data_IF_292922724099
#
_entry.id   IF_292922724099
#
_cell.length_a   1.000
_cell.length_b   1.000
_cell.length_c   1.000
_cell.angle_alpha   90.00
_cell.angle_beta   90.00
_cell.angle_gamma   90.00
#
_symmetry.space_group_name_H-M   'P 1'
#
loop_
_entity.id
_entity.type
_entity.pdbx_description
1 polymer ?
#
# COMPACT_ATOMS: atom_id res chain seq x y z
N UNK A 1 2.32 -31.79 -22.96
CA UNK A 1 2.43 -30.94 -22.17
C UNK A 1 1.82 -29.91 -22.09
N UNK A 2 0.56 -29.62 -21.99
CA UNK A 2 -0.41 -28.32 -22.13
C UNK A 2 0.09 -27.41 -21.08
N UNK A 3 0.50 -26.00 -21.62
CA UNK A 3 0.80 -24.91 -21.11
C UNK A 3 -0.11 -24.64 -19.95
N UNK A 4 0.12 -25.23 -18.75
CA UNK A 4 -0.37 -24.28 -17.89
C UNK A 4 -0.61 -22.90 -17.79
N UNK A 5 -1.72 -22.20 -17.65
CA UNK A 5 -1.79 -20.73 -17.64
C UNK A 5 -1.49 -20.40 -16.04
N UNK A 6 -0.59 -19.18 -15.82
CA UNK A 6 -0.95 -19.11 -14.28
C UNK A 6 -1.69 -18.36 -13.66
N UNK A 7 -2.51 -17.49 -14.73
CA UNK A 7 -4.03 -17.23 -14.06
C UNK A 7 -4.98 -17.88 -13.81
N UNK A 8 -5.57 -17.88 -12.63
CA UNK A 8 -6.67 -18.58 -12.24
C UNK A 8 -7.87 -18.05 -12.80
N UNK A 9 -8.67 -18.90 -13.59
CA UNK A 9 -10.10 -19.08 -14.13
C UNK A 9 -10.76 -18.30 -13.00
N UNK A 10 -11.75 -17.33 -13.57
CA UNK A 10 -12.74 -16.27 -13.21
C UNK A 10 -13.83 -17.02 -12.35
N UNK A 11 -13.81 -18.72 -13.02
CA UNK A 11 -14.64 -19.06 -12.17
C UNK A 11 -14.23 -20.08 -11.07
N UNK A 12 -13.10 -20.29 -10.98
CA UNK A 12 -12.41 -20.85 -9.95
C UNK A 12 -12.20 -20.09 -8.62
N UNK A 13 -12.22 -18.57 -8.92
CA UNK A 13 -12.01 -17.43 -7.85
C UNK A 13 -13.75 -17.00 -7.61
N UNK A 14 -14.50 -17.32 -8.37
CA UNK A 14 -15.80 -17.21 -7.97
C UNK A 14 -16.16 -18.30 -6.85
N UNK A 15 -16.20 -19.54 -7.42
CA UNK A 15 -16.28 -20.37 -6.95
C UNK A 15 -15.65 -20.42 -5.63
N UNK A 16 -14.51 -20.07 -5.32
CA UNK A 16 -13.74 -20.01 -4.18
C UNK A 16 -14.12 -18.94 -2.83
N UNK A 17 -14.40 -17.54 -3.40
CA UNK A 17 -15.28 -16.77 -2.80
C UNK A 17 -16.80 -17.63 -2.72
N UNK A 18 -17.76 -18.36 -3.20
CA UNK A 18 -18.86 -18.43 -3.24
C UNK A 18 -18.78 -19.41 -1.77
N UNK A 19 -17.70 -20.60 -1.70
CA UNK A 19 -17.31 -21.68 -0.93
C UNK A 19 -17.14 -21.13 0.78
N UNK A 20 -16.14 -19.91 0.71
CA UNK A 20 -15.81 -19.31 2.12
C UNK A 20 -16.43 -18.60 2.34
N UNK A 21 -16.82 -17.82 1.37
CA UNK A 21 -17.81 -16.41 1.62
C UNK A 21 -17.11 -14.77 2.05
N UNK A 22 -15.48 -15.00 1.65
CA UNK A 22 -14.54 -14.42 1.90
C UNK A 22 -13.71 -14.43 3.11
N UNK A 23 -14.22 -15.54 4.50
CA UNK A 23 -13.45 -15.43 5.14
C UNK A 23 -11.93 -15.88 5.27
N UNK A 24 -10.56 -15.45 5.51
CA UNK A 24 -9.88 -15.98 5.02
C UNK A 24 -9.42 -17.43 5.55
N UNK A 25 -9.39 -18.19 6.52
CA UNK A 25 -8.85 -19.06 7.47
C UNK A 25 -10.19 -19.98 6.66
N UNK A 26 -10.97 -19.94 6.01
CA UNK A 26 -11.87 -21.02 5.52
C UNK A 26 -11.20 -21.40 4.29
N UNK A 27 -10.81 -19.90 3.36
CA UNK A 27 -10.20 -19.87 2.02
C UNK A 27 -9.00 -21.10 2.16
N UNK A 28 -8.20 -20.99 3.36
CA UNK A 28 -7.00 -21.47 3.44
C UNK A 28 -6.89 -23.09 3.49
N UNK A 29 -7.84 -23.33 4.55
CA UNK A 29 -8.19 -24.52 4.69
C UNK A 29 -8.89 -25.27 3.52
N UNK A 30 -10.04 -24.94 2.75
CA UNK A 30 -10.29 -25.27 1.74
C UNK A 30 -9.14 -25.64 0.83
N UNK A 31 -8.21 -24.64 0.14
CA UNK A 31 -7.18 -24.72 -0.35
C UNK A 31 -6.20 -25.92 -0.17
N UNK A 32 -6.02 -26.20 0.72
CA UNK A 32 -5.06 -27.44 1.52
C UNK A 32 -5.33 -28.76 1.50
N UNK A 33 -7.08 -28.72 1.60
CA UNK A 33 -7.65 -29.94 1.98
C UNK A 33 -7.57 -30.09 0.51
N UNK A 34 -8.43 -29.61 -0.84
CA UNK A 34 -8.38 -29.46 -2.20
C UNK A 34 -7.04 -30.14 -2.40
N UNK A 35 -5.77 -29.62 -2.25
CA UNK A 35 -4.51 -30.02 -2.50
C UNK A 35 -4.35 -31.63 -2.04
N UNK A 36 -4.66 -31.39 -1.02
CA UNK A 36 -4.64 -33.25 0.09
C UNK A 36 -5.68 -34.07 -1.03
N UNK A 37 -6.27 -33.81 -1.38
CA UNK A 37 -7.58 -34.33 -1.90
C UNK A 37 -7.06 -34.48 -3.72
N UNK A 38 -6.69 -34.12 -4.10
CA UNK A 38 -5.94 -33.48 -5.22
C UNK A 38 -4.67 -34.68 -5.55
N UNK A 39 -3.58 -34.71 -4.88
CA UNK A 39 -2.87 -35.92 -4.40
C UNK A 39 -3.60 -37.08 -4.21
N UNK A 40 -4.14 -37.39 -2.97
CA UNK A 40 -4.85 -39.21 -3.13
C UNK A 40 -5.51 -39.53 -4.56
N UNK A 41 -6.49 -38.51 -5.15
CA UNK A 41 -6.66 -39.21 -6.48
C UNK A 41 -5.54 -38.56 -7.60
N UNK A 42 -4.72 -38.73 -7.68
CA UNK A 42 -3.65 -38.18 -8.69
C UNK A 42 -3.81 -37.55 -9.86
N UNK A 43 -5.06 -36.50 -9.20
CA UNK A 43 -5.03 -34.94 -9.93
C UNK A 43 -4.09 -33.88 -10.07
N UNK A 44 -3.49 -33.77 -10.79
CA UNK A 44 -2.40 -32.64 -10.86
C UNK A 44 -3.17 -31.15 -10.83
N UNK A 45 -4.39 -31.23 -10.78
CA UNK A 45 -4.99 -29.70 -10.81
C UNK A 45 -6.40 -29.54 -10.01
N UNK A 46 -6.47 -28.65 -9.51
CA UNK A 46 -7.37 -27.92 -8.44
C UNK A 46 -8.27 -27.43 -9.70
N UNK A 47 -9.67 -28.23 -9.71
CA UNK A 47 -10.57 -27.88 -10.29
C UNK A 47 -12.03 -27.32 -9.47
N UNK A 48 -12.98 -26.53 -10.21
CA UNK A 48 -13.93 -26.41 -9.67
C UNK A 48 -14.67 -27.36 -8.89
N UNK A 49 -14.85 -28.49 -9.29
CA UNK A 49 -15.81 -29.86 -8.91
C UNK A 49 -15.01 -30.42 -7.85
N UNK A 50 -13.82 -30.27 -7.63
CA UNK A 50 -13.35 -30.90 -6.66
C UNK A 50 -13.37 -29.49 -5.21
N UNK A 51 -13.13 -28.67 -5.38
CA UNK A 51 -13.03 -27.62 -4.40
C UNK A 51 -14.56 -27.97 -4.11
N UNK A 52 -15.65 -27.59 -4.95
CA UNK A 52 -17.11 -28.54 -4.47
C UNK A 52 -17.13 -29.24 -3.73
N UNK A 53 -16.68 -30.75 -3.89
CA UNK A 53 -16.82 -31.71 -3.32
C UNK A 53 -16.09 -31.91 -1.79
N UNK A 54 -14.88 -31.04 -1.60
CA UNK A 54 -14.37 -30.93 -0.64
C UNK A 54 -14.80 -30.16 -0.06
N UNK A 55 -15.32 -28.93 -0.05
CA UNK A 55 -16.57 -27.87 0.57
C UNK A 55 -17.47 -28.73 1.41
N UNK A 56 -18.08 -29.77 0.37
CA UNK A 56 -19.48 -30.58 0.57
C UNK A 56 -19.04 -31.88 1.77
N UNK A 57 -17.69 -32.65 1.29
CA UNK A 57 -17.16 -33.64 2.91
C UNK A 57 -16.22 -33.02 3.75
N UNK A 58 -15.57 -31.62 4.03
CA UNK A 58 -14.98 -31.74 5.35
C UNK A 58 -15.23 -30.31 5.53
N UNK A 59 -15.88 -29.35 5.36
CA UNK A 59 -16.36 -28.20 5.79
C UNK A 59 -17.55 -27.93 6.29
N UNK A 60 -18.74 -29.14 6.55
CA UNK A 60 -19.42 -29.68 6.68
C UNK A 60 -20.14 -28.44 7.83
N UNK A 61 -19.66 -28.59 9.41
CA UNK A 61 -19.83 -27.73 10.22
C UNK A 61 -19.83 -25.95 10.07
N UNK A 62 -19.08 -25.43 8.93
CA UNK A 62 -19.19 -24.26 8.88
C UNK A 62 -20.18 -24.25 7.32
N UNK A 63 -21.09 -24.80 6.92
CA UNK A 63 -21.96 -24.94 6.00
C UNK A 63 -23.34 -23.94 6.43
N UNK A 64 -23.85 -23.69 7.52
CA UNK A 64 -24.26 -23.18 8.23
C UNK A 64 -24.47 -21.58 8.62
N UNK A 65 -23.13 -21.29 9.01
CA UNK A 65 -22.55 -20.48 8.77
C UNK A 65 -22.53 -19.32 7.33
N UNK A 66 -22.20 -20.30 6.65
CA UNK A 66 -21.83 -20.14 5.30
C UNK A 66 -22.77 -19.30 4.30
N UNK A 67 -23.82 -20.16 4.70
CA UNK A 67 -25.24 -19.97 4.21
C UNK A 67 -26.07 -18.79 4.88
N UNK A 68 -25.72 -18.28 5.95
CA UNK A 68 -26.16 -17.01 6.39
C UNK A 68 -25.26 -15.95 6.16
N UNK A 69 -24.03 -15.82 5.87
CA UNK A 69 -23.58 -14.91 5.11
C UNK A 69 -24.16 -14.64 3.72
N UNK A 70 -24.28 -16.07 3.06
CA UNK A 70 -25.10 -15.94 1.42
C UNK A 70 -25.98 -15.15 1.19
N UNK A 71 -26.95 -15.30 2.29
CA UNK A 71 -28.02 -15.11 2.37
C UNK A 71 -28.31 -13.34 2.49
N UNK A 72 -27.09 -12.67 3.39
CA UNK A 72 -27.32 -11.32 3.47
C UNK A 72 -28.04 -11.18 4.60
N UNK A 73 -28.63 -11.68 5.82
CA UNK A 73 -30.10 -11.67 5.79
C UNK A 73 -29.49 -11.70 7.64
N UNK A 74 -29.60 -10.09 8.28
CA UNK A 74 -28.89 -9.86 9.39
C UNK A 74 -29.41 -10.78 10.37
N UNK A 75 -30.91 -11.76 10.93
CA UNK A 75 -30.83 -12.50 11.90
C UNK A 75 -30.32 -13.57 11.86
N UNK A 76 -30.32 -13.95 10.65
CA UNK A 76 -29.50 -15.26 10.52
C UNK A 76 -28.22 -15.13 11.06
N UNK A 77 -27.17 -14.39 10.11
CA UNK A 77 -25.73 -13.87 10.76
C UNK A 77 -25.74 -13.18 11.97
N UNK A 78 -26.38 -13.02 12.94
CA UNK A 78 -26.73 -12.73 14.06
C UNK A 78 -26.47 -14.10 15.16
N UNK A 79 -27.01 -15.17 14.41
CA UNK A 79 -26.89 -16.46 15.07
C UNK A 79 -25.67 -17.03 15.26
N UNK A 80 -24.36 -16.64 14.64
CA UNK A 80 -23.32 -16.67 14.31
C UNK A 80 -22.45 -15.54 14.12
N UNK A 81 -22.60 -14.46 15.09
CA UNK A 81 -22.73 -13.87 16.15
C UNK A 81 -21.31 -13.86 16.40
N UNK A 82 -21.09 -14.51 17.59
CA UNK A 82 -19.88 -14.87 18.12
C UNK A 82 -18.44 -14.79 17.52
N UNK A 83 -18.70 -15.02 15.68
CA UNK A 83 -17.67 -14.12 14.55
C UNK A 83 -17.65 -12.72 14.94
N UNK A 84 -18.16 -11.89 15.72
CA UNK A 84 -17.92 -10.43 15.87
C UNK A 84 -16.58 -10.29 15.88
N UNK A 85 -15.74 -9.86 15.00
CA UNK A 85 -14.39 -8.89 15.51
C UNK A 85 -14.79 -7.67 15.88
N UNK A 86 -14.74 -7.11 17.39
CA UNK A 86 -15.03 -5.85 17.64
C UNK A 86 -13.73 -5.03 17.23
N UNK A 87 -14.42 -3.48 16.71
CA UNK A 87 -13.84 -2.92 16.48
C UNK A 87 -13.18 -2.85 14.37
N UNK A 88 -14.17 -3.79 13.76
CA UNK A 88 -13.90 -4.23 12.39
C UNK A 88 -14.13 -2.63 12.01
N UNK A 89 -15.43 -2.20 12.30
CA UNK A 89 -15.66 -1.22 11.57
C UNK A 89 -14.77 0.05 12.02
N UNK A 90 -14.02 0.11 13.00
CA UNK A 90 -13.17 0.64 13.37
C UNK A 90 -11.80 1.04 12.69
N UNK A 91 -12.07 -0.61 12.27
CA UNK A 91 -10.43 -0.29 11.61
C UNK A 91 -10.65 -0.19 10.04
N UNK A 92 -11.69 -0.35 9.61
CA UNK A 92 -12.34 0.46 8.05
C UNK A 92 -12.18 1.60 8.04
N UNK A 93 -13.13 2.01 8.77
CA UNK A 93 -12.96 3.80 9.11
C UNK A 93 -11.30 4.44 8.53
N UNK A 94 -10.51 3.66 10.04
CA UNK A 94 -9.02 3.82 10.02
C UNK A 94 -8.06 3.47 8.88
N UNK A 95 -8.49 2.10 8.02
CA UNK A 95 -8.40 1.78 6.83
C UNK A 95 -8.65 2.93 5.47
N UNK A 96 -9.81 3.42 5.38
CA UNK A 96 -10.32 4.33 4.49
C UNK A 96 -9.32 5.73 4.55
N UNK A 97 -9.25 5.81 6.08
CA UNK A 97 -8.51 7.49 6.34
C UNK A 97 -6.82 6.94 6.00
N UNK A 98 -6.23 6.21 6.25
CA UNK A 98 -4.94 5.32 5.99
C UNK A 98 -5.06 5.68 4.03
N UNK A 99 -6.35 4.78 3.64
CA UNK A 99 -5.87 4.85 2.27
C UNK A 99 -6.08 6.20 1.13
N UNK A 100 -7.29 7.34 2.21
CA UNK A 100 -7.11 8.93 1.71
C UNK A 100 -5.98 9.93 2.13
N UNK A 101 -5.27 8.97 3.15
CA UNK A 101 -3.69 9.31 3.61
C UNK A 101 -2.73 9.16 2.51
N UNK A 102 -2.57 7.85 2.03
CA UNK A 102 -1.77 7.23 0.98
C UNK A 102 -1.83 7.35 -0.27
N UNK A 103 -2.90 7.54 -0.54
CA UNK A 103 -3.48 8.52 -2.45
C UNK A 103 -2.54 9.50 -2.29
N UNK A 104 -1.31 9.65 -2.78
CA UNK A 104 -0.53 10.57 -3.52
C UNK A 104 -1.31 11.56 -3.47
N UNK A 105 -1.71 12.36 -2.93
CA UNK A 105 -2.67 13.47 -2.93
C UNK A 105 -2.36 14.73 -4.33
N UNK A 106 -3.00 14.82 -5.09
CA UNK A 106 -2.60 15.26 -6.33
C UNK A 106 -2.38 16.21 -5.86
N UNK A 107 -1.28 17.02 -6.85
CA UNK A 107 -0.51 18.84 -6.46
C UNK A 107 -2.20 19.23 -6.60
N UNK A 108 -2.90 19.22 -7.17
CA UNK A 108 -4.36 19.80 -6.79
C UNK A 108 -5.25 20.32 -5.61
N UNK A 109 -5.45 18.45 -5.23
CA UNK A 109 -5.80 18.48 -3.65
C UNK A 109 -4.80 19.15 -2.51
N UNK A 110 -3.18 19.33 -2.64
CA UNK A 110 -2.57 19.86 -1.65
C UNK A 110 -2.52 21.54 -2.08
N UNK A 111 -2.74 21.91 -2.97
CA UNK A 111 -3.51 23.29 -3.34
C UNK A 111 -4.36 23.65 -2.87
N UNK A 112 -5.38 22.95 -3.26
CA UNK A 112 -7.17 23.80 -2.43
C UNK A 112 -6.98 23.55 -1.07
N UNK A 113 -5.98 22.28 -0.26
CA UNK A 113 -6.18 22.61 1.22
C UNK A 113 -5.35 23.79 1.67
N UNK A 114 -4.08 24.28 1.11
CA UNK A 114 -3.70 25.61 1.40
C UNK A 114 -4.12 26.84 1.32
N UNK A 115 -5.19 26.27 0.47
CA UNK A 115 -6.00 28.00 0.41
C UNK A 115 -7.25 27.78 1.31
N UNK A 116 -7.07 28.87 2.45
CA UNK A 116 -7.84 29.22 3.15
C UNK A 116 -9.39 29.69 2.88
N UNK A 117 -9.41 30.27 1.85
CA UNK A 117 -11.16 31.47 1.67
C UNK A 117 -11.59 30.43 0.54
N UNK A 118 -12.43 30.70 -0.06
CA UNK A 118 -13.36 29.86 -0.93
C UNK A 118 -13.50 30.41 -1.90
N UNK A 119 -13.08 31.90 -2.00
CA UNK A 119 -12.88 32.88 -3.33
C UNK A 119 -11.48 32.44 -4.02
N UNK A 120 -10.64 31.94 -3.11
CA UNK A 120 -9.00 31.71 -3.52
C UNK A 120 -9.03 30.45 -4.14
N UNK A 121 -9.86 29.38 -3.87
CA UNK A 121 -9.82 28.03 -4.02
C UNK A 121 -10.75 28.20 -5.60
N UNK A 122 -11.96 28.74 -5.62
CA UNK A 122 -12.62 29.17 -7.24
C UNK A 122 -11.34 29.81 -8.09
N UNK A 123 -11.00 30.77 -7.69
CA UNK A 123 -9.82 31.93 -8.51
C UNK A 123 -8.80 30.57 -8.98
N UNK A 124 -8.24 29.27 -8.09
CA UNK A 124 -7.27 28.74 -8.36
C UNK A 124 -7.68 27.58 -9.41
N UNK A 125 -8.72 27.36 -9.50
CA UNK A 125 -9.47 26.22 -10.71
C UNK A 125 -10.25 26.71 -11.64
N UNK A 126 -10.05 28.33 -11.25
CA UNK A 126 -10.62 28.79 -12.88
C UNK A 126 -9.12 28.90 -13.86
N UNK A 127 -7.80 29.45 -12.80
CA UNK A 127 -6.95 29.55 -13.82
C UNK A 127 -5.50 28.07 -13.93
N UNK A 128 -6.65 26.82 -13.64
CA UNK A 128 -5.55 26.03 -13.50
C UNK A 128 -5.05 25.38 -14.70
N UNK A 129 -5.79 25.72 -15.60
CA UNK A 129 -5.74 24.83 -16.95
C UNK A 129 -4.64 26.20 -18.04
N UNK A 130 -4.47 27.10 -17.37
CA UNK A 130 -3.82 28.33 -18.29
C UNK A 130 -2.18 28.26 -17.75
N UNK A 131 -2.14 27.54 -16.28
CA UNK A 131 -0.70 27.88 -15.51
C UNK A 131 -0.43 26.87 -14.26
N UNK A 132 0.96 27.15 -14.13
CA UNK A 132 1.23 25.56 -13.47
C UNK A 132 0.98 25.69 -12.13
N UNK A 133 0.47 25.17 -11.48
CA UNK A 133 -0.18 25.16 -10.15
C UNK A 133 0.44 25.69 -8.72
N UNK A 134 1.85 25.74 -9.16
CA UNK A 134 2.79 26.32 -7.88
C UNK A 134 2.93 27.48 -7.98
N UNK A 135 2.95 28.26 -8.92
CA UNK A 135 3.11 29.69 -9.28
C UNK A 135 1.71 30.34 -8.90
N UNK A 136 0.56 30.11 -9.61
CA UNK A 136 -1.12 30.51 -8.97
C UNK A 136 -1.00 30.53 -7.75
N UNK A 137 -0.62 29.14 -6.34
CA UNK A 137 -0.84 29.39 -5.00
C UNK A 137 0.55 30.18 -4.52
N UNK A 138 1.69 30.22 -5.19
CA UNK A 138 2.47 31.34 -5.09
C UNK A 138 1.80 33.06 -4.56
N UNK A 139 1.35 33.36 -6.52
CA UNK A 139 0.69 34.45 -6.45
C UNK A 139 -0.15 34.59 -5.59
N UNK A 140 -1.22 34.01 -5.30
CA UNK A 140 -2.25 34.05 -4.52
C UNK A 140 -1.91 34.48 -2.95
N UNK A 141 -0.78 33.97 -2.74
CA UNK A 141 -0.17 33.99 -1.25
C UNK A 141 0.21 35.24 -1.15
N UNK A 142 0.88 35.65 -2.06
CA UNK A 142 1.85 36.86 -1.93
C UNK A 142 0.54 38.31 -2.02
N UNK A 143 -0.34 37.81 -3.05
CA UNK A 143 -1.39 39.37 -3.29
C UNK A 143 -2.47 39.35 -1.86
N UNK A 144 -2.60 38.28 -1.56
CA UNK A 144 -3.77 38.09 0.02
C UNK A 144 -2.70 38.68 0.91
N UNK A 145 -1.57 38.48 1.37
CA UNK A 145 -0.61 38.66 2.37
C UNK A 145 -0.23 40.24 2.22
N UNK A 146 0.09 41.38 0.94
CA UNK A 146 -0.30 42.47 0.32
C UNK A 146 -1.80 43.46 0.96
N UNK A 147 -2.70 42.88 0.83
CA UNK A 147 -3.84 43.22 0.78
C UNK A 147 -5.17 41.99 1.16
N UNK A 148 -5.37 41.98 2.33
CA UNK A 148 -6.30 41.00 3.09
C UNK A 148 -7.68 41.16 2.96
N UNK A 149 -8.23 42.37 2.02
CA UNK A 149 -9.27 42.74 1.84
C UNK A 149 -9.71 42.92 0.46
N UNK A 150 -9.72 42.17 -0.58
CA UNK A 150 -9.48 42.12 -1.94
C UNK A 150 -11.20 41.04 -2.72
N UNK A 151 -11.91 41.64 -3.63
CA UNK A 151 -12.62 41.23 -4.23
C UNK A 151 -12.26 40.30 -4.93
N UNK A 152 -12.97 39.26 -5.25
CA UNK A 152 -12.51 38.16 -6.11
C UNK A 152 -12.14 38.46 -7.90
N UNK A 153 -12.64 39.52 -8.05
CA UNK A 153 -12.60 40.22 -9.30
C UNK A 153 -11.35 40.85 -9.40
N UNK A 154 -10.94 41.82 -8.40
CA UNK A 154 -9.43 42.21 -8.22
C UNK A 154 -8.21 41.24 -8.39
N UNK A 155 -8.79 39.98 -7.23
CA UNK A 155 -7.59 39.06 -7.29
C UNK A 155 -7.40 38.23 -8.50
N UNK A 156 -8.41 38.02 -9.45
CA UNK A 156 -8.00 37.06 -10.03
C UNK A 156 -7.23 38.63 -11.54
N UNK A 157 -7.31 39.45 -11.69
CA UNK A 157 -6.79 40.49 -12.35
C UNK A 157 -5.42 40.54 -11.77
N UNK A 158 -5.40 41.07 -10.75
CA UNK A 158 -3.79 40.95 -9.87
C UNK A 158 -2.90 39.64 -10.38
N UNK A 159 -3.72 38.34 -10.38
CA UNK A 159 -2.36 37.55 -10.66
C UNK A 159 -2.50 36.84 -11.84
N UNK A 160 -2.80 37.45 -12.80
CA UNK A 160 -3.14 37.27 -14.12
C UNK A 160 -1.70 38.91 -14.40
N UNK A 161 -1.97 39.40 -14.15
CA UNK A 161 -0.96 40.60 -14.36
C UNK A 161 0.45 40.25 -13.98
N UNK A 162 0.03 39.42 -12.21
CA UNK A 162 1.87 38.84 -12.13
C UNK A 162 2.47 37.69 -12.91
N UNK A 163 2.07 36.96 -13.56
CA UNK A 163 2.04 35.53 -13.74
C UNK A 163 2.75 36.50 -15.35
N UNK A 164 1.99 37.34 -16.04
CA UNK A 164 2.64 38.00 -17.56
C UNK A 164 3.89 38.42 -16.85
N UNK A 165 4.24 39.46 -16.47
CA UNK A 165 5.67 39.62 -15.25
C UNK A 165 6.77 38.99 -15.32
N UNK A 166 6.54 37.65 -15.17
CA UNK A 166 7.59 36.35 -14.41
C UNK A 166 8.17 35.79 -15.50
N UNK A 167 8.05 35.71 -16.71
CA UNK A 167 8.66 34.92 -17.71
C UNK A 167 10.20 35.27 -18.09
N UNK A 168 11.27 34.39 -17.26
CA UNK A 168 12.13 34.51 -17.10
C UNK A 168 12.45 33.28 -16.64
N UNK A 169 13.50 32.01 -17.08
CA UNK A 169 12.95 30.81 -16.44
C UNK A 169 14.31 30.57 -15.55
N UNK A 170 14.04 29.90 -14.65
CA UNK A 170 15.18 29.56 -13.84
C UNK A 170 15.13 28.07 -13.55
N UNK A 171 15.85 26.96 -14.01
CA UNK A 171 15.86 25.42 -13.45
C UNK A 171 16.97 25.19 -12.70
N UNK A 172 16.45 24.41 -11.62
CA UNK A 172 17.44 23.90 -10.42
C UNK A 172 16.64 22.07 -10.57
N UNK A 173 17.11 21.09 -11.38
CA UNK A 173 16.60 20.32 -10.68
C UNK A 173 17.01 19.13 -9.67
N UNK A 174 16.65 19.12 -8.63
CA UNK A 174 17.29 17.75 -7.67
C UNK A 174 17.31 16.65 -7.85
N UNK A 175 18.07 15.80 -8.21
CA UNK A 175 18.15 14.63 -8.90
C UNK A 175 18.10 14.09 -7.60
N UNK A 176 17.06 13.19 -6.89
CA UNK A 176 17.32 12.00 -6.16
C UNK A 176 17.86 10.55 -6.52
N UNK A 177 19.16 10.53 -6.36
CA UNK A 177 19.90 9.23 -6.52
C UNK A 177 19.21 7.85 -6.36
N UNK A 178 19.22 7.06 -7.62
CA UNK A 178 18.72 6.21 -7.59
C UNK A 178 19.52 4.67 -7.24
N UNK A 179 19.15 3.98 -6.23
CA UNK A 179 19.50 2.84 -5.90
C UNK A 179 19.96 1.67 -6.84
N UNK A 180 21.29 1.92 -6.98
CA UNK A 180 21.94 1.32 -7.83
C UNK A 180 23.00 -0.36 -6.93
N UNK A 181 22.48 -1.68 -7.77
CA UNK A 181 22.75 -2.97 -7.53
C UNK A 181 24.36 -3.24 -7.74
N UNK A 182 25.22 -3.31 -6.56
CA UNK A 182 26.27 -3.29 -6.47
C UNK A 182 26.52 -5.46 -6.55
N UNK A 183 27.42 -5.42 -7.53
CA UNK A 183 27.97 -6.16 -7.39
C UNK A 183 28.88 -7.05 -6.39
N UNK A 184 29.17 -8.57 -6.17
CA UNK A 184 29.35 -9.50 -5.61
C UNK A 184 30.99 -8.93 -5.76
N UNK A 185 31.58 -8.74 -6.69
CA UNK A 185 33.01 -8.61 -6.40
C UNK A 185 33.56 -7.27 -6.55
N UNK A 186 32.14 -6.37 -6.35
CA UNK A 186 32.63 -4.94 -5.89
C UNK A 186 32.54 -4.70 -3.78
N UNK A 187 32.42 -5.93 -3.41
CA UNK A 187 31.91 -5.73 -2.07
C UNK A 187 33.80 -5.74 -1.09
N UNK A 188 34.39 -6.07 -1.76
CA UNK A 188 35.76 -5.65 -1.26
C UNK A 188 36.25 -3.98 -0.96
N UNK A 189 35.21 -3.29 -1.90
CA UNK A 189 35.61 -1.75 -1.99
C UNK A 189 34.55 -0.60 -1.09
N UNK A 190 33.90 -1.44 -0.69
CA UNK A 190 32.50 -0.87 0.85
C UNK A 190 33.35 -0.84 1.31
N UNK A 191 32.68 0.80 2.22
CA UNK A 191 32.94 0.87 3.61
C UNK A 191 33.52 -0.48 5.30
N UNK A 192 34.43 -0.18 6.11
CA UNK A 192 34.65 -0.55 6.72
C UNK A 192 33.38 -1.17 7.93
N UNK A 193 32.02 -0.54 8.17
CA UNK A 193 30.98 -0.64 8.40
C UNK A 193 30.07 -1.23 7.75
N UNK A 194 30.15 -1.82 6.21
CA UNK A 194 29.28 -2.09 5.38
C UNK A 194 29.10 -3.73 5.86
N UNK A 195 28.07 -4.54 6.46
CA UNK A 195 28.06 -5.81 6.48
C UNK A 195 28.70 -6.58 5.28
N UNK A 196 28.28 -6.03 4.08
CA UNK A 196 28.85 -6.50 2.93
C UNK A 196 30.03 -7.00 2.67
N UNK A 197 30.78 -5.58 3.17
CA UNK A 197 32.23 -5.95 3.07
C UNK A 197 32.87 -7.05 4.05
N UNK A 198 32.17 -7.10 5.64
CA UNK A 198 32.85 -7.90 6.23
C UNK A 198 32.61 -9.51 5.86
N UNK A 199 31.51 -9.09 4.70
CA UNK A 199 31.58 -10.55 4.41
C UNK A 199 31.87 -11.25 3.53
N UNK A 200 32.61 -10.00 2.52
CA UNK A 200 33.79 -10.85 1.93
C UNK A 200 34.78 -11.50 1.89
N UNK A 201 35.03 -10.75 3.22
CA UNK A 201 36.26 -10.99 3.99
C UNK A 201 36.32 -12.13 4.78
N UNK A 202 35.57 -12.44 4.82
CA UNK A 202 35.31 -14.08 6.01
C UNK A 202 34.49 -14.75 5.38
N UNK A 203 34.58 -15.48 4.12
CA UNK A 203 34.01 -16.28 3.81
C UNK A 203 33.51 -17.92 4.18
N UNK A 204 34.38 -18.03 5.25
CA UNK A 204 34.66 -19.92 5.69
C UNK A 204 34.02 -20.11 6.92
N UNK A 205 33.93 -18.80 7.83
CA UNK A 205 33.20 -19.29 9.12
C UNK A 205 32.14 -18.75 9.82
N UNK A 206 30.90 -19.08 10.47
CA UNK A 206 30.17 -18.31 10.79
C UNK A 206 30.44 -17.22 11.83
N UNK A 207 30.94 -18.79 13.22
CA UNK A 207 31.91 -17.75 14.23
C UNK A 207 32.70 -16.66 14.27
N UNK A 208 33.46 -16.67 12.52
CA UNK A 208 34.48 -15.48 12.96
C UNK A 208 33.61 -14.55 11.98
N UNK A 209 32.58 -14.29 11.70
CA UNK A 209 31.97 -13.17 11.35
C UNK A 209 31.38 -12.41 12.71
N UNK A 210 30.65 -13.27 13.71
CA UNK A 210 30.02 -13.59 14.97
C UNK A 210 31.29 -12.24 15.50
N UNK A 211 31.87 -12.74 15.65
CA UNK A 211 32.95 -12.16 16.73
C UNK A 211 33.71 -10.83 15.82
N UNK A 212 34.03 -10.67 14.62
CA UNK A 212 34.16 -9.23 13.73
C UNK A 212 33.36 -8.55 14.37
N UNK A 213 32.12 -8.63 14.17
CA UNK A 213 30.87 -7.81 14.43
C UNK A 213 30.51 -7.04 15.40
N UNK A 214 30.64 -8.03 16.55
CA UNK A 214 31.10 -7.50 18.16
C UNK A 214 32.16 -7.24 18.24
N UNK A 215 33.73 -7.00 17.70
CA UNK A 215 35.01 -6.25 18.05
C UNK A 215 34.43 -5.01 17.44
N UNK A 216 33.58 -4.69 16.06
CA UNK A 216 32.95 -3.57 15.83
C UNK A 216 32.16 -2.86 16.41
N UNK A 217 31.83 -3.10 17.64
CA UNK A 217 30.44 -2.99 18.22
C UNK A 217 28.87 -2.35 17.62
N UNK A 218 29.02 -3.55 16.29
CA UNK A 218 27.81 -3.17 16.25
C UNK A 218 26.73 -4.60 16.52
N UNK A 219 27.15 -5.52 17.47
CA UNK A 219 26.19 -6.00 17.91
C UNK A 219 26.21 -5.28 19.21
N UNK A 220 24.33 -5.51 19.64
CA UNK A 220 23.76 -5.01 20.77
C UNK A 220 24.13 -6.09 21.79
N UNK A 221 24.51 -5.95 22.91
CA UNK A 221 24.67 -6.66 24.10
C UNK A 221 23.26 -6.99 24.72
N UNK A 222 22.32 -8.17 24.78
CA UNK A 222 21.09 -8.00 25.55
C UNK A 222 21.30 -7.85 27.15
N UNK A 223 22.51 -7.88 27.69
CA UNK A 223 22.74 -8.01 29.28
C UNK A 223 23.01 -6.32 29.31
N UNK A 224 23.44 -5.51 28.45
CA UNK A 224 23.63 -4.02 28.84
C UNK A 224 21.94 -3.25 28.50
N UNK A 225 21.23 -3.63 28.19
CA UNK A 225 19.93 -3.24 28.25
C UNK A 225 18.16 -4.07 29.43
N UNK A 226 19.46 -4.85 30.08
CA UNK A 226 18.95 -5.28 31.49
C UNK A 226 19.60 -4.74 32.57
N UNK A 227 20.37 -3.52 33.28
CA UNK A 227 21.20 -2.72 33.85
C UNK A 227 20.47 -2.11 34.26
#
# INVERSE_FOLDING_TARGET
MQKRDPILSDEIRDTWFDLSQGILDIVVKLFILAQLRALATGAETITVELLKRVYEDELKLVHPMLSALRSGIPERIAQFSDLAVPDMDKKIIHLIQKISASTVESEEDQALKQLSNDDQRRVYLMLKDEFPSDSIIFAIQKIVALKPQISRQQLLAAIVQAMETDNTPSQAPATKKKNQRISLKQWNELEDTDLRHIFSINPTSPESIYTQLDHQGLILQMSDLLS
#
